data_IF_510732914808
#
_entry.id   IF_510732914808
#
_cell.length_a   1.000
_cell.length_b   1.000
_cell.length_c   1.000
_cell.angle_alpha   90.00
_cell.angle_beta   90.00
_cell.angle_gamma   90.00
#
_symmetry.space_group_name_H-M   'P 1'
#
loop_
_entity.id
_entity.type
_entity.pdbx_description
1 polymer ?
#
# COMPACT_ATOMS: atom_id res chain seq x y z
N UNK A 1 30.66 -9.29 35.13
CA UNK A 1 29.40 -8.47 34.77
C UNK A 1 28.51 -8.92 33.70
N UNK A 2 27.79 -10.42 34.22
CA UNK A 2 26.93 -11.04 33.22
C UNK A 2 25.85 -10.21 32.65
N UNK A 3 26.11 -9.69 30.84
CA UNK A 3 25.15 -9.13 30.06
C UNK A 3 24.23 -9.96 30.51
N UNK A 4 22.72 -10.05 31.33
CA UNK A 4 21.31 -10.89 31.09
C UNK A 4 21.04 -10.87 29.36
N UNK A 5 20.85 -11.49 28.81
CA UNK A 5 20.66 -11.91 27.49
C UNK A 5 18.77 -11.41 27.82
N UNK A 6 18.62 -10.52 27.01
CA UNK A 6 17.78 -10.66 27.39
C UNK A 6 16.60 -11.63 26.37
N UNK A 7 16.05 -12.28 26.79
CA UNK A 7 14.79 -13.68 26.58
C UNK A 7 14.15 -12.86 24.87
N UNK A 8 14.12 -13.43 24.11
CA UNK A 8 13.61 -13.14 22.88
C UNK A 8 12.21 -13.20 23.06
N UNK A 9 11.32 -12.21 22.42
CA UNK A 9 9.58 -12.08 22.79
C UNK A 9 9.24 -13.28 22.45
N UNK A 10 8.42 -13.93 23.29
CA UNK A 10 7.57 -14.97 22.43
C UNK A 10 6.24 -15.14 22.22
N UNK A 11 5.38 -16.45 22.22
CA UNK A 11 3.75 -16.39 22.05
C UNK A 11 3.78 -15.78 23.01
N UNK A 12 3.84 -16.47 24.25
CA UNK A 12 3.31 -16.46 25.59
C UNK A 12 3.09 -15.18 26.49
N UNK A 13 4.37 -14.39 26.16
CA UNK A 13 4.90 -13.41 26.46
C UNK A 13 3.52 -12.12 25.87
N UNK A 14 3.32 -12.33 24.42
CA UNK A 14 2.57 -11.94 23.59
C UNK A 14 0.98 -11.88 23.87
N UNK A 15 0.82 -12.94 24.14
CA UNK A 15 -0.74 -13.63 25.04
C UNK A 15 -0.59 -12.67 26.19
N UNK A 16 0.26 -12.77 27.64
CA UNK A 16 0.35 -11.98 28.53
C UNK A 16 0.40 -10.54 28.28
N UNK A 17 0.90 -10.12 27.35
CA UNK A 17 1.11 -8.56 27.36
C UNK A 17 -0.90 -8.55 26.34
N UNK A 18 -1.15 -9.08 25.39
CA UNK A 18 -2.67 -8.58 25.12
C UNK A 18 -3.59 -8.68 26.13
N UNK A 19 -3.54 -9.86 26.97
CA UNK A 19 -4.41 -9.66 28.40
C UNK A 19 -4.51 -8.82 29.55
N UNK A 20 -3.03 -8.23 29.70
CA UNK A 20 -3.14 -7.20 30.61
C UNK A 20 -3.36 -5.91 29.90
N UNK A 21 -3.06 -5.22 28.49
CA UNK A 21 -3.63 -4.36 27.60
C UNK A 21 -5.46 -4.48 28.06
N UNK A 22 -5.98 -5.63 27.39
CA UNK A 22 -7.32 -5.88 27.54
C UNK A 22 -8.13 -5.96 29.10
N UNK A 23 -7.18 -6.29 29.88
CA UNK A 23 -7.76 -5.70 31.59
C UNK A 23 -7.19 -4.46 31.80
N UNK A 24 -7.00 -3.67 31.21
CA UNK A 24 -6.45 -1.94 31.37
C UNK A 24 -7.55 -1.49 30.75
N UNK A 25 -7.52 -1.61 29.39
CA UNK A 25 -8.47 -1.07 28.60
C UNK A 25 -9.40 -2.08 27.60
N UNK A 26 -10.59 -2.12 28.45
CA UNK A 26 -11.80 -3.04 28.02
C UNK A 26 -12.37 -2.70 26.65
N UNK A 27 -12.44 -3.23 25.84
CA UNK A 27 -12.23 -2.72 24.37
C UNK A 27 -13.96 -2.53 24.33
N UNK A 28 -14.96 -3.04 25.07
CA UNK A 28 -16.28 -2.74 25.42
C UNK A 28 -16.89 -1.60 26.42
N UNK A 29 -15.78 -0.78 26.50
CA UNK A 29 -16.08 0.48 27.21
C UNK A 29 -14.91 1.75 27.44
N UNK A 30 -13.71 1.05 26.25
CA UNK A 30 -13.11 2.15 26.10
C UNK A 30 -13.42 2.74 24.72
N UNK A 31 -13.14 3.53 24.14
CA UNK A 31 -13.27 4.30 22.89
C UNK A 31 -12.41 3.57 22.05
N UNK A 32 -12.81 3.86 20.69
CA UNK A 32 -11.66 3.43 19.66
C UNK A 32 -9.95 3.51 19.73
N UNK A 33 -10.12 5.39 19.80
CA UNK A 33 -8.71 5.82 19.66
C UNK A 33 -7.87 5.39 20.96
N UNK A 34 -8.39 5.63 22.36
CA UNK A 34 -7.80 5.61 23.41
C UNK A 34 -7.57 4.22 23.29
N UNK A 35 -8.02 2.76 22.75
CA UNK A 35 -7.78 1.56 22.43
C UNK A 35 -6.59 1.23 21.74
N UNK A 36 -6.45 1.94 20.97
CA UNK A 36 -5.36 2.11 19.70
C UNK A 36 -4.00 2.64 19.97
N UNK A 37 -4.46 3.64 20.69
CA UNK A 37 -3.19 4.09 21.56
C UNK A 37 -2.64 3.22 22.52
N UNK A 38 -3.50 2.89 23.23
CA UNK A 38 -2.73 1.98 24.54
C UNK A 38 -1.93 0.82 23.91
N UNK A 39 -2.65 0.15 22.81
CA UNK A 39 -2.26 -0.99 22.13
C UNK A 39 -0.89 -0.54 21.31
N UNK A 40 -0.43 0.53 20.66
CA UNK A 40 0.37 1.07 20.17
C UNK A 40 1.40 1.19 21.39
N UNK A 41 1.39 1.90 22.11
CA UNK A 41 2.67 2.17 23.53
C UNK A 41 2.91 1.02 24.18
N UNK A 42 1.85 -0.37 24.12
CA UNK A 42 2.04 -1.41 24.62
C UNK A 42 2.84 -2.31 23.88
N UNK A 43 3.65 -2.01 22.18
CA UNK A 43 3.87 -2.74 20.99
C UNK A 43 3.80 -3.63 20.50
N UNK A 44 2.21 -3.78 20.98
CA UNK A 44 1.30 -4.47 20.10
C UNK A 44 0.96 -3.91 18.92
N UNK A 45 1.05 -2.88 18.07
CA UNK A 45 0.82 -2.60 16.89
C UNK A 45 1.59 -3.19 15.84
N UNK A 46 3.11 -3.14 15.86
CA UNK A 46 3.85 -3.98 14.28
C UNK A 46 5.20 -4.43 16.02
N UNK A 47 4.70 -6.05 16.26
CA UNK A 47 5.55 -6.42 17.10
C UNK A 47 6.86 -6.46 17.05
N UNK A 48 7.46 -6.50 16.13
CA UNK A 48 8.76 -6.33 14.91
C UNK A 48 8.88 -5.06 14.71
N UNK A 49 8.39 -4.18 14.87
CA UNK A 49 9.23 -2.35 15.08
C UNK A 49 10.36 -2.21 16.52
N UNK A 50 11.20 -1.89 16.64
CA UNK A 50 11.75 -1.37 17.58
C UNK A 50 10.97 -0.83 18.94
N UNK A 51 11.03 -1.51 20.17
CA UNK A 51 10.58 -1.11 21.55
C UNK A 51 10.42 0.58 21.15
N UNK A 52 9.27 1.30 21.73
CA UNK A 52 8.64 2.57 21.85
C UNK A 52 8.18 3.19 20.66
N UNK A 53 8.25 2.46 19.50
CA UNK A 53 7.65 2.63 18.11
C UNK A 53 6.66 1.70 17.57
N UNK A 54 5.55 1.03 18.45
CA UNK A 54 4.74 0.28 18.68
C UNK A 54 5.13 -1.19 18.38
N UNK A 55 6.56 -1.26 18.40
CA UNK A 55 6.66 -2.52 18.09
C UNK A 55 7.32 -3.25 19.58
N UNK A 56 8.48 -4.56 19.92
CA UNK A 56 8.72 -5.36 20.99
C UNK A 56 10.34 -5.77 20.66
N UNK A 57 10.51 -5.24 19.50
CA UNK A 57 11.87 -6.21 18.62
C UNK A 57 11.78 -7.60 18.53
N UNK A 58 10.51 -8.04 18.11
CA UNK A 58 9.36 -9.72 18.38
C UNK A 58 9.63 -10.10 16.67
N UNK A 59 9.91 -11.12 16.44
CA UNK A 59 9.79 -11.86 15.14
C UNK A 59 8.36 -11.55 14.37
N UNK A 60 8.60 -11.23 13.13
CA UNK A 60 7.40 -10.54 12.10
C UNK A 60 6.43 -11.62 12.07
N UNK A 61 6.56 -13.26 12.22
CA UNK A 61 5.56 -14.03 12.28
C UNK A 61 4.96 -14.26 13.67
N UNK A 62 5.01 -13.56 14.75
CA UNK A 62 4.48 -13.32 16.20
C UNK A 62 3.45 -12.45 15.94
N UNK A 63 2.54 -11.43 15.18
CA UNK A 63 1.72 -10.49 14.98
C UNK A 63 0.75 -11.03 14.86
N UNK A 64 0.59 -12.36 14.47
CA UNK A 64 -0.86 -13.30 13.93
C UNK A 64 -1.04 -13.50 15.58
N UNK A 65 0.10 -14.18 16.49
CA UNK A 65 -0.97 -14.20 17.82
C UNK A 65 -1.54 -13.14 18.86
N UNK A 66 -1.10 -11.78 18.37
CA UNK A 66 -1.77 -10.72 18.78
C UNK A 66 -2.73 -10.04 18.51
N UNK A 67 -3.17 -10.14 16.85
CA UNK A 67 -4.27 -9.82 16.25
C UNK A 67 -5.18 -11.25 16.28
N UNK A 68 -4.83 -12.09 16.45
CA UNK A 68 -6.28 -13.22 16.58
C UNK A 68 -6.74 -13.12 18.20
N UNK A 69 -5.75 -12.93 19.36
CA UNK A 69 -6.14 -13.09 20.52
C UNK A 69 -7.27 -11.22 20.56
N UNK A 70 -6.61 -10.16 19.73
CA UNK A 70 -7.34 -9.29 19.96
C UNK A 70 -8.73 -9.33 19.38
N UNK A 71 -8.74 -9.85 18.01
CA UNK A 71 -10.09 -10.35 17.33
C UNK A 71 -10.84 -11.56 18.09
N UNK A 72 -10.17 -11.93 18.84
CA UNK A 72 -11.50 -12.59 19.66
C UNK A 72 -11.75 -12.25 20.74
N UNK A 73 -10.96 -11.02 21.16
CA UNK A 73 -11.65 -10.42 22.30
C UNK A 73 -12.50 -9.15 21.96
N UNK A 74 -12.60 -9.29 20.02
CA UNK A 74 -13.86 -7.96 20.19
C UNK A 74 -13.17 -6.44 20.46
N UNK A 75 -11.84 -6.50 19.83
CA UNK A 75 -11.13 -5.33 20.25
C UNK A 75 -11.05 -4.47 18.92
N UNK A 76 -11.05 -3.21 18.60
CA UNK A 76 -11.32 -2.68 17.73
C UNK A 76 -9.88 -2.58 16.86
N UNK A 77 -10.00 -2.91 15.35
CA UNK A 77 -9.21 -1.94 14.64
C UNK A 77 -8.94 -0.97 14.14
N UNK A 78 -7.72 -1.11 13.46
CA UNK A 78 -6.79 0.65 13.27
C UNK A 78 -7.82 1.04 11.74
N UNK A 79 -8.81 0.64 10.89
CA UNK A 79 -8.83 0.45 10.01
C UNK A 79 -8.27 0.21 8.65
N UNK A 80 -7.15 -0.43 8.70
CA UNK A 80 -6.26 -0.85 7.44
C UNK A 80 -6.76 -0.65 6.25
N UNK A 81 -7.82 -0.67 5.54
CA UNK A 81 -8.95 -0.33 4.72
C UNK A 81 -8.70 1.20 3.81
N UNK A 82 -8.76 1.44 5.19
CA UNK A 82 -8.51 3.30 5.05
C UNK A 82 -7.50 4.19 4.81
N UNK A 83 -6.06 3.35 6.17
CA UNK A 83 -5.03 3.48 5.92
C UNK A 83 -3.90 3.25 5.44
N UNK A 84 -4.14 2.28 4.24
CA UNK A 84 -3.58 0.96 3.89
C UNK A 84 -2.32 1.99 2.91
N UNK A 85 -2.18 2.67 2.78
CA UNK A 85 -1.11 3.80 2.01
C UNK A 85 0.42 4.05 3.54
N UNK A 86 -0.37 4.45 4.36
CA UNK A 86 0.30 4.59 6.00
C UNK A 86 0.61 3.05 6.01
N UNK A 87 0.34 2.33 6.60
CA UNK A 87 0.66 1.15 6.92
C UNK A 87 1.63 0.46 5.86
N UNK A 88 0.89 0.07 4.42
CA UNK A 88 1.76 -0.37 3.59
C UNK A 88 2.94 0.16 3.01
N UNK A 89 3.21 1.52 2.97
CA UNK A 89 4.31 2.06 2.12
C UNK A 89 5.15 3.26 3.49
N UNK A 90 4.05 4.12 4.21
CA UNK A 90 4.94 5.14 4.77
C UNK A 90 5.71 4.42 6.07
N UNK A 91 4.78 3.89 7.13
CA UNK A 91 5.28 3.19 7.73
C UNK A 91 6.86 2.74 7.78
N UNK A 92 6.99 1.65 6.77
CA UNK A 92 8.03 0.82 6.53
C UNK A 92 8.99 1.72 6.01
N UNK A 93 8.89 2.82 5.34
CA UNK A 93 9.87 4.00 4.86
C UNK A 93 10.25 4.88 5.88
N UNK A 94 9.68 5.41 6.88
CA UNK A 94 9.59 5.92 8.35
C UNK A 94 10.23 5.57 8.97
N UNK A 95 10.90 4.01 9.06
CA UNK A 95 11.32 3.39 10.37
C UNK A 95 12.77 3.10 9.59
N UNK A 96 12.80 2.94 8.20
CA UNK A 96 14.23 2.40 7.20
C UNK A 96 15.34 3.65 7.08
N UNK A 97 14.58 4.49 6.61
CA UNK A 97 15.13 6.40 6.50
C UNK A 97 15.04 7.71 7.36
N UNK A 98 13.76 7.67 8.32
CA UNK A 98 13.33 8.38 9.20
C UNK A 98 14.43 8.55 10.41
N UNK A 99 14.69 9.56 10.33
CA UNK A 99 15.26 10.31 11.73
C UNK A 99 14.44 9.23 12.89
N UNK A 100 15.13 9.19 14.52
CA UNK A 100 14.30 8.68 15.45
C UNK A 100 13.36 9.81 15.85
N UNK A 101 13.07 11.54 15.21
CA UNK A 101 12.14 12.03 15.42
C UNK A 101 10.86 12.29 14.98
N UNK A 102 11.30 12.09 13.00
CA UNK A 102 10.63 11.36 12.53
C UNK A 102 9.61 10.43 12.84
N UNK A 103 10.27 9.41 13.14
CA UNK A 103 9.88 8.09 13.46
C UNK A 103 8.42 7.94 14.88
N UNK A 104 9.31 8.67 15.83
CA UNK A 104 8.40 9.19 17.37
C UNK A 104 7.29 9.86 16.49
N UNK A 105 7.31 11.18 15.64
CA UNK A 105 6.21 12.10 15.13
C UNK A 105 5.44 11.23 14.37
N UNK A 106 6.14 10.41 13.77
CA UNK A 106 4.63 10.10 12.70
C UNK A 106 4.01 8.32 12.67
N UNK A 107 4.66 7.58 13.48
CA UNK A 107 4.55 6.01 12.94
C UNK A 107 2.89 5.91 14.33
N UNK A 108 3.13 6.58 15.23
CA UNK A 108 2.11 6.39 16.24
C UNK A 108 0.53 6.83 15.96
N UNK A 109 0.46 8.34 15.09
CA UNK A 109 -1.25 8.78 14.68
C UNK A 109 -0.81 7.94 13.15
N UNK A 110 -0.06 7.54 12.57
CA UNK A 110 -0.31 6.56 11.66
C UNK A 110 -1.00 5.75 11.45
N UNK A 111 -0.60 5.37 12.61
CA UNK A 111 -1.14 3.74 13.00
C UNK A 111 -2.35 3.87 13.56
N UNK A 112 -2.55 4.44 14.35
CA UNK A 112 -3.83 4.49 14.97
C UNK A 112 -5.01 5.20 14.10
N UNK A 113 -4.33 5.31 12.86
CA UNK A 113 -5.16 6.06 11.62
C UNK A 113 -5.88 7.28 12.24
N UNK A 114 -5.30 8.26 13.13
CA UNK A 114 -5.67 9.49 13.52
C UNK A 114 -4.94 10.31 12.10
N UNK A 115 -4.18 10.20 11.82
CA UNK A 115 -3.25 10.75 10.07
C UNK A 115 -3.30 10.17 9.21
N UNK A 116 -4.23 10.30 8.28
CA UNK A 116 -4.53 9.23 6.66
C UNK A 116 -3.44 9.57 6.21
N UNK A 117 -2.47 9.37 4.91
CA UNK A 117 -1.59 8.97 4.52
C UNK A 117 -1.80 8.86 2.91
N UNK A 118 -1.35 9.39 1.96
CA UNK A 118 -1.31 9.60 0.80
C UNK A 118 0.01 9.87 -0.26
N UNK A 119 0.25 9.01 -1.52
CA UNK A 119 1.30 8.99 -1.92
C UNK A 119 1.66 9.90 -3.58
N UNK A 120 2.27 10.88 -3.67
CA UNK A 120 2.47 12.00 -4.90
C UNK A 120 3.80 11.25 -5.59
N UNK A 121 3.36 10.41 -6.07
CA UNK A 121 4.84 9.92 -6.79
C UNK A 121 4.42 10.26 -8.70
N UNK A 122 3.30 9.40 -9.14
CA UNK A 122 3.09 9.36 -10.29
C UNK A 122 2.54 11.08 -10.61
N UNK A 123 2.87 11.55 -12.22
CA UNK A 123 2.81 12.26 -12.76
C UNK A 123 2.11 12.60 -14.03
N UNK A 124 1.05 13.37 -14.52
CA UNK A 124 0.91 13.35 -15.83
C UNK A 124 1.76 12.76 -16.92
N UNK A 125 2.75 13.14 -16.95
CA UNK A 125 4.19 13.09 -18.02
C UNK A 125 5.10 11.79 -17.38
N UNK A 126 4.99 11.23 -15.98
CA UNK A 126 5.75 10.55 -15.20
C UNK A 126 4.86 8.97 -14.46
N UNK A 127 4.81 8.27 -14.80
CA UNK A 127 4.26 6.96 -14.44
C UNK A 127 4.88 5.69 -14.25
N UNK A 128 5.35 4.69 -15.48
CA UNK A 128 5.93 3.55 -15.51
C UNK A 128 7.63 4.46 -15.47
N UNK A 129 7.84 5.16 -16.05
CA UNK A 129 8.63 5.77 -15.99
C UNK A 129 8.99 6.90 -14.45
N UNK A 130 8.87 6.05 -13.34
CA UNK A 130 9.00 7.63 -12.30
C UNK A 130 9.65 8.20 -12.36
N UNK A 131 11.52 8.06 -12.30
CA UNK A 131 11.95 8.45 -12.27
C UNK A 131 12.51 9.90 -12.94
N UNK A 132 11.71 9.63 -14.11
CA UNK A 132 11.30 10.91 -15.34
C UNK A 132 10.29 12.11 -14.83
N UNK A 133 10.07 11.85 -13.33
CA UNK A 133 9.47 12.88 -12.58
C UNK A 133 9.55 14.56 -12.92
N UNK A 134 9.03 15.48 -12.67
CA UNK A 134 9.49 17.11 -13.01
C UNK A 134 8.82 17.83 -11.63
N UNK A 135 8.22 17.57 -10.91
CA UNK A 135 8.00 17.93 -9.69
C UNK A 135 8.47 18.24 -9.26
N UNK A 136 9.06 20.09 -9.05
CA UNK A 136 10.90 20.48 -8.40
C UNK A 136 10.23 20.78 -7.16
N UNK A 137 11.64 20.35 -6.49
CA UNK A 137 11.58 21.32 -5.31
C UNK A 137 12.93 21.84 -5.14
N UNK A 138 12.64 23.29 -4.48
CA UNK A 138 13.95 23.82 -4.32
C UNK A 138 13.89 24.77 -2.89
N UNK A 139 15.43 24.59 -2.73
CA UNK A 139 16.13 25.04 -1.18
C UNK A 139 15.40 26.36 -0.76
N UNK A 140 15.19 26.54 0.30
CA UNK A 140 14.74 28.09 0.38
C UNK A 140 14.69 28.26 2.13
N UNK A 141 16.11 28.68 2.73
CA UNK A 141 16.24 28.90 4.11
C UNK A 141 16.37 27.43 4.58
N UNK A 142 15.50 26.56 5.41
CA UNK A 142 15.48 25.30 6.11
C UNK A 142 14.21 24.24 5.64
N UNK A 143 14.03 25.37 4.44
CA UNK A 143 12.91 24.62 3.90
C UNK A 143 12.78 24.50 1.96
N UNK A 144 12.10 24.05 1.68
CA UNK A 144 11.63 23.67 0.35
C UNK A 144 10.53 24.09 -0.02
N UNK A 145 10.61 24.51 -1.47
CA UNK A 145 9.34 25.08 -1.80
C UNK A 145 9.56 24.58 -3.25
N UNK A 146 8.04 23.41 -3.30
CA UNK A 146 7.57 22.21 -3.90
C UNK A 146 6.28 23.01 -4.50
N UNK A 147 6.72 23.30 -6.35
CA UNK A 147 6.12 23.38 -7.51
C UNK A 147 5.68 21.81 -8.37
N UNK A 148 4.21 21.61 -8.33
CA UNK A 148 4.34 20.61 -9.84
C UNK A 148 2.94 19.94 -9.64
N UNK A 149 2.32 18.67 -10.31
CA UNK A 149 0.99 18.08 -10.58
C UNK A 149 1.68 16.52 -10.43
N UNK A 150 0.57 16.27 -9.25
CA UNK A 150 0.49 14.56 -9.21
C UNK A 150 -1.06 13.92 -9.88
N UNK A 151 -0.81 12.87 -10.12
CA UNK A 151 -2.12 12.07 -10.68
C UNK A 151 -2.23 10.68 -10.09
N UNK A 152 -3.67 10.56 -9.75
CA UNK A 152 -3.81 9.07 -9.63
C UNK A 152 -3.68 8.64 -8.17
N UNK A 153 -3.39 9.74 -7.29
CA UNK A 153 -3.51 9.89 -6.00
C UNK A 153 -4.52 9.23 -5.20
N UNK A 154 -4.67 7.97 -4.72
CA UNK A 154 -5.63 7.43 -3.89
C UNK A 154 -5.53 8.66 -2.25
N UNK A 155 -7.02 8.48 -1.81
CA UNK A 155 -7.09 9.37 -0.75
C UNK A 155 -6.86 10.31 -0.44
N UNK A 156 -6.23 11.25 -1.09
CA UNK A 156 -5.91 12.45 -1.45
C UNK A 156 -6.42 13.49 -0.72
N UNK A 157 -7.52 13.27 -0.91
CA UNK A 157 -8.89 14.09 -0.35
C UNK A 157 -9.37 13.87 1.22
N UNK A 158 -9.03 13.10 1.98
CA UNK A 158 -8.73 12.71 2.91
C UNK A 158 -7.09 12.68 3.97
N UNK A 159 -6.51 12.51 2.85
CA UNK A 159 -5.47 12.24 3.72
C UNK A 159 -4.43 13.61 4.52
N UNK A 160 -4.03 13.79 5.69
CA UNK A 160 -3.03 14.76 5.91
C UNK A 160 -1.83 14.73 5.90
N UNK A 161 -1.05 13.81 5.51
CA UNK A 161 0.01 13.64 5.02
C UNK A 161 0.34 12.88 3.40
N UNK A 162 1.23 13.42 2.29
CA UNK A 162 1.86 12.50 1.32
C UNK A 162 3.08 11.95 1.68
N UNK A 163 3.64 11.31 1.30
CA UNK A 163 4.74 10.81 0.89
C UNK A 163 5.17 11.40 -0.42
N UNK A 164 6.03 12.53 -0.95
CA UNK A 164 6.51 13.02 -2.11
C UNK A 164 7.41 12.78 -2.48
N UNK A 165 7.62 12.40 -3.65
CA UNK A 165 8.89 12.25 -4.58
C UNK A 165 9.14 13.79 -5.64
N UNK A 166 10.27 14.12 -5.69
CA UNK A 166 10.25 15.77 -5.95
C UNK A 166 12.02 15.85 -6.83
N UNK A 167 11.89 16.28 -7.73
CA UNK A 167 13.03 16.63 -8.36
C UNK A 167 14.37 18.04 -8.06
N UNK A 168 15.08 17.77 -7.09
CA UNK A 168 16.09 18.53 -6.50
C UNK A 168 16.95 19.23 -7.09
N UNK A 169 17.58 18.44 -8.24
CA UNK A 169 18.49 18.74 -8.98
C UNK A 169 18.33 17.70 -10.34
N UNK A 170 18.11 18.62 -11.40
CA UNK A 170 17.76 18.40 -12.92
C UNK A 170 18.85 18.56 -13.63
N UNK A 171 20.37 18.99 -13.54
CA UNK A 171 21.27 18.32 -13.79
C UNK A 171 22.12 17.43 -14.09
N UNK A 172 21.61 16.15 -13.27
CA UNK A 172 21.81 14.81 -12.71
C UNK A 172 21.58 13.73 -13.19
N UNK A 173 22.02 12.75 -13.79
CA UNK A 173 21.05 11.69 -14.50
C UNK A 173 19.55 11.13 -13.50
N UNK A 174 18.67 10.95 -14.00
CA UNK A 174 17.50 11.22 -13.12
C UNK A 174 16.97 10.68 -12.02
N UNK A 175 17.75 9.44 -11.40
CA UNK A 175 17.82 8.89 -10.24
C UNK A 175 18.56 9.29 -9.07
N UNK A 176 19.41 10.01 -9.52
CA UNK A 176 20.39 10.86 -8.92
C UNK A 176 19.90 12.33 -8.18
N UNK A 177 18.96 12.52 -9.11
CA UNK A 177 18.36 14.12 -8.53
C UNK A 177 17.14 14.11 -8.24
N UNK A 178 16.57 13.60 -7.05
CA UNK A 178 15.44 13.11 -6.80
C UNK A 178 15.49 13.57 -5.19
N UNK A 179 14.84 13.75 -4.30
CA UNK A 179 14.89 13.45 -3.03
C UNK A 179 13.20 13.59 -2.49
N UNK A 180 13.03 12.69 -1.41
CA UNK A 180 11.74 12.14 -0.56
C UNK A 180 11.59 13.28 0.29
N UNK A 181 10.14 13.20 0.45
CA UNK A 181 9.93 14.22 1.54
C UNK A 181 8.42 13.65 2.21
N UNK A 182 7.91 14.38 3.69
CA UNK A 182 6.63 14.01 4.11
C UNK A 182 6.22 15.61 4.01
N UNK A 183 5.00 15.49 2.73
CA UNK A 183 4.13 16.95 2.89
C UNK A 183 2.99 17.08 3.47
N UNK A 184 2.82 17.78 4.16
CA UNK A 184 1.43 18.12 4.58
C UNK A 184 0.68 18.87 3.81
N UNK A 185 -0.85 17.78 3.54
CA UNK A 185 -1.60 18.11 2.56
C UNK A 185 -2.58 19.11 2.64
N UNK A 186 -2.62 20.03 4.33
CA UNK A 186 -3.22 21.17 4.20
C UNK A 186 -2.64 22.54 3.89
N UNK A 187 -1.12 22.13 3.57
CA UNK A 187 -0.48 23.40 3.55
C UNK A 187 -1.05 24.22 2.85
N UNK A 188 -0.54 26.07 2.73
CA UNK A 188 -0.87 26.59 1.56
C UNK A 188 -0.12 26.30 0.51
N UNK A 189 -1.06 26.81 -0.74
CA UNK A 189 -0.90 25.74 -2.36
C UNK A 189 -1.04 24.74 -2.63
N UNK A 190 -1.31 23.76 -1.80
CA UNK A 190 -1.83 22.15 -1.94
C UNK A 190 -3.75 22.61 -2.28
N UNK A 191 -3.38 21.98 -3.46
CA UNK A 191 -5.10 21.95 -4.34
C UNK A 191 -5.46 20.47 -4.47
N UNK A 192 -6.44 20.01 -4.25
CA UNK A 192 -6.53 18.16 -4.24
C UNK A 192 -7.96 18.61 -5.21
N UNK A 193 -8.06 17.81 -6.27
CA UNK A 193 -9.11 17.80 -7.40
C UNK A 193 -9.32 16.06 -7.28
N UNK A 194 -10.93 16.10 -7.39
CA UNK A 194 -11.61 14.45 -7.68
C UNK A 194 -10.84 14.09 -9.14
N UNK A 195 -10.16 13.00 -8.86
CA UNK A 195 -10.14 12.47 -10.50
C UNK A 195 -11.52 11.38 -10.68
N UNK A 196 -12.52 11.35 -11.70
CA UNK A 196 -13.55 10.71 -11.62
C UNK A 196 -12.74 9.09 -12.80
N UNK A 197 -12.87 8.38 -12.44
CA UNK A 197 -12.47 7.12 -13.05
C UNK A 197 -13.58 6.64 -13.67
N UNK A 198 -13.90 5.24 -14.21
CA UNK A 198 -14.94 4.93 -15.17
C UNK A 198 -15.44 3.70 -14.32
N UNK A 199 -14.86 3.68 -13.02
CA UNK A 199 -16.12 3.17 -11.91
C UNK A 199 -17.48 3.91 -11.60
N UNK A 200 -17.06 5.21 -12.01
CA UNK A 200 -17.80 6.71 -11.68
C UNK A 200 -17.66 7.29 -9.94
N UNK A 201 -16.95 6.47 -9.70
CA UNK A 201 -15.99 7.28 -8.21
C UNK A 201 -14.49 7.95 -8.31
N UNK A 202 -14.26 8.46 -8.02
CA UNK A 202 -12.92 9.69 -7.25
C UNK A 202 -12.04 9.00 -6.27
N UNK A 203 -12.01 7.93 -6.55
CA UNK A 203 -11.13 7.51 -5.33
C UNK A 203 -9.59 8.15 -5.48
N UNK A 204 -9.48 8.03 -6.44
CA UNK A 204 -8.10 9.21 -7.60
C UNK A 204 -8.32 10.43 -7.10
N UNK A 205 -7.14 11.27 -6.81
CA UNK A 205 -7.77 12.78 -7.05
C UNK A 205 -6.35 13.06 -7.97
N UNK A 206 -6.24 14.29 -8.43
CA UNK A 206 -4.75 15.35 -8.79
C UNK A 206 -4.90 16.30 -7.71
N UNK A 207 -3.53 16.22 -7.71
CA UNK A 207 -2.89 17.18 -6.69
C UNK A 207 -1.92 18.30 -7.08
N UNK A 208 -2.16 19.35 -7.10
CA UNK A 208 -1.51 20.81 -7.21
C UNK A 208 -0.70 21.19 -6.34
N UNK A 209 0.37 21.18 -6.46
CA UNK A 209 1.32 21.99 -5.48
C UNK A 209 1.94 23.34 -6.34
N UNK A 210 1.46 24.49 -5.56
CA UNK A 210 1.94 25.61 -5.89
C UNK A 210 2.58 26.27 -4.94
N UNK A 211 3.71 26.17 -5.41
CA UNK A 211 4.84 26.89 -4.14
C UNK A 211 4.88 26.60 -2.91
N UNK A 212 4.44 25.35 -2.28
CA UNK A 212 4.59 24.63 -1.09
C UNK A 212 5.79 24.19 -0.47
N UNK A 213 5.47 25.11 0.51
CA UNK A 213 6.55 25.03 2.04
C UNK A 213 6.61 24.06 2.50
N UNK A 214 7.72 23.04 2.23
CA UNK A 214 7.90 22.04 3.00
C UNK A 214 9.61 21.93 3.86
N UNK A 215 8.69 21.78 4.93
CA UNK A 215 10.51 21.43 5.67
C UNK A 215 11.31 20.86 5.79
N UNK A 216 13.05 20.98 5.40
CA UNK A 216 13.66 20.24 5.29
C UNK A 216 13.55 18.97 6.14
N UNK A 217 13.05 19.32 7.65
CA UNK A 217 13.25 18.22 8.79
C UNK A 217 12.42 17.15 8.30
N UNK A 218 11.14 17.38 7.05
CA UNK A 218 10.22 16.37 6.80
C UNK A 218 11.09 15.52 5.66
N UNK A 219 12.40 16.22 5.10
CA UNK A 219 12.55 15.48 4.25
C UNK A 219 13.49 13.97 5.02
N UNK A 220 13.60 12.90 3.75
CA UNK A 220 13.63 11.37 4.13
C UNK A 220 14.72 10.88 3.38
N UNK A 221 15.68 10.83 4.11
CA UNK A 221 17.35 10.30 3.48
C UNK A 221 17.93 11.42 3.07
N UNK A 222 18.99 11.60 2.34
CA UNK A 222 19.58 12.72 1.79
C UNK A 222 19.59 13.45 0.49
N UNK A 223 19.28 14.45 0.45
CA UNK A 223 19.18 14.88 -0.86
C UNK A 223 19.99 13.91 -1.94
N UNK A 224 18.98 14.46 -3.15
CA UNK A 224 19.63 13.36 -4.45
C UNK A 224 19.45 11.67 -3.95
N UNK A 225 19.07 11.14 -2.78
CA UNK A 225 19.12 9.93 -2.53
C UNK A 225 17.47 9.71 -2.51
N UNK A 226 16.65 10.40 -2.77
CA UNK A 226 15.40 10.03 -2.80
C UNK A 226 14.76 9.12 -4.15
N UNK A 227 15.71 8.80 -5.15
CA UNK A 227 15.06 7.10 -5.52
C UNK A 227 15.61 6.22 -4.89
N UNK A 228 16.79 5.71 -3.86
CA UNK A 228 16.99 4.70 -3.00
C UNK A 228 15.35 4.63 -2.08
N UNK A 229 14.69 5.65 -1.35
CA UNK A 229 14.52 6.17 -0.51
C UNK A 229 12.62 5.73 -1.20
N UNK A 230 12.00 5.80 -2.01
CA UNK A 230 11.39 5.46 -3.31
C UNK A 230 11.23 3.83 -3.93
N UNK A 231 12.65 3.69 -4.31
CA UNK A 231 12.47 1.88 -4.75
C UNK A 231 11.97 1.03 -3.02
N UNK A 232 12.41 1.64 -2.07
CA UNK A 232 12.17 0.67 -0.75
C UNK A 232 10.81 0.75 -0.75
N UNK A 233 10.03 1.94 -0.66
CA UNK A 233 8.68 2.20 -0.56
C UNK A 233 8.07 1.35 -1.87
N UNK A 234 8.23 1.42 -3.18
CA UNK A 234 7.68 0.33 -4.15
C UNK A 234 7.51 -1.05 -3.83
N UNK A 235 8.99 -1.15 -3.29
CA UNK A 235 8.97 -2.73 -2.79
C UNK A 235 8.22 -3.24 -1.41
N UNK A 236 7.56 -2.31 -0.35
CA UNK A 236 7.01 -2.61 0.05
C UNK A 236 5.10 -2.62 -0.26
N UNK A 237 4.94 -2.23 -1.23
CA UNK A 237 3.27 -1.65 -1.79
C UNK A 237 3.45 -2.63 -2.34
N UNK A 238 4.05 -3.50 -3.34
CA UNK A 238 4.08 -4.42 -4.25
C UNK A 238 3.40 -6.03 -2.44
N UNK A 239 4.21 -5.89 -2.08
CA UNK A 239 4.09 -6.82 -0.97
C UNK A 239 2.54 -6.57 -0.28
N UNK A 240 2.41 -5.51 0.13
CA UNK A 240 0.91 -4.94 0.50
C UNK A 240 -0.47 -4.76 -0.09
N UNK A 241 -0.10 -4.76 -1.93
CA UNK A 241 -0.95 -5.74 -2.94
C UNK A 241 -1.23 -6.32 -2.66
N UNK A 242 -0.30 -7.39 -3.03
CA UNK A 242 0.06 -8.14 -3.83
C UNK A 242 -0.41 -9.59 -2.78
N UNK A 243 0.37 -9.34 -1.57
CA UNK A 243 0.22 -10.08 -0.42
C UNK A 243 -0.10 -10.23 0.71
N UNK A 244 -1.59 -9.30 0.56
CA UNK A 244 -2.63 -9.44 2.07
C UNK A 244 -3.00 -10.93 2.35
N UNK A 245 -3.19 -10.77 3.63
CA UNK A 245 -3.17 -12.18 4.28
C UNK A 245 -4.79 -12.37 3.55
N UNK A 246 -5.16 -13.48 3.19
CA UNK A 246 -7.01 -13.16 2.60
C UNK A 246 -7.54 -14.93 3.58
N UNK A 247 -8.70 -15.09 4.02
CA UNK A 247 -9.35 -16.47 4.55
C UNK A 247 -9.20 -17.20 2.77
N UNK A 248 -9.69 -18.38 3.36
CA UNK A 248 -9.97 -19.43 2.22
C UNK A 248 -11.15 -18.84 1.72
N UNK A 249 -11.53 -18.60 -0.19
CA UNK A 249 -12.36 -17.62 -0.48
C UNK A 249 -12.31 -16.55 -0.39
N UNK A 250 -11.10 -16.00 0.35
CA UNK A 250 -11.18 -14.15 0.60
C UNK A 250 -10.92 -13.57 -0.82
N UNK A 251 -11.97 -12.50 -0.88
CA UNK A 251 -11.55 -11.36 -2.27
C UNK A 251 -12.66 -11.81 -3.46
N UNK A 252 -11.90 -11.71 -4.55
CA UNK A 252 -13.01 -11.68 -6.04
C UNK A 252 -13.61 -13.16 -5.86
N UNK A 253 -12.97 -14.39 -5.49
CA UNK A 253 -12.96 -15.54 -5.83
C UNK A 253 -14.37 -15.80 -5.02
N UNK A 254 -14.30 -15.73 -3.59
CA UNK A 254 -15.50 -15.44 -2.65
C UNK A 254 -16.95 -15.54 -3.31
N UNK A 255 -16.67 -14.02 -3.86
CA UNK A 255 -17.90 -13.41 -4.30
C UNK A 255 -18.48 -14.51 -6.07
N UNK A 256 -17.73 -14.73 -6.68
CA UNK A 256 -18.09 -15.58 -7.68
C UNK A 256 -18.53 -17.16 -7.21
N UNK A 257 -17.88 -17.42 -6.14
CA UNK A 257 -18.17 -19.37 -5.44
C UNK A 257 -19.26 -18.77 -4.71
N UNK A 258 -19.92 -17.58 -3.80
CA UNK A 258 -20.97 -17.70 -3.60
C UNK A 258 -22.47 -17.52 -4.59
N UNK A 259 -21.39 -16.56 -5.50
CA UNK A 259 -22.98 -16.60 -6.88
C UNK A 259 -23.17 -17.73 -7.39
N UNK A 260 -22.30 -18.78 -7.52
CA UNK A 260 -22.48 -20.15 -8.39
C UNK A 260 -22.84 -21.01 -7.23
N UNK A 261 -22.99 -20.56 -5.91
CA UNK A 261 -23.34 -21.77 -5.04
C UNK A 261 -25.49 -21.07 -4.90
N UNK A 262 -25.43 -19.76 -5.11
CA UNK A 262 -26.71 -19.48 -5.00
C UNK A 262 -27.76 -19.38 -6.07
N UNK A 263 -26.92 -19.53 -7.30
CA UNK A 263 -27.79 -19.25 -8.71
C UNK A 263 -27.54 -20.56 -9.22
N UNK A 264 -28.05 -21.51 -8.85
CA UNK A 264 -28.10 -23.14 -9.60
C UNK A 264 -28.68 -23.16 -11.10
N UNK A 265 -29.14 -22.15 -11.11
CA UNK A 265 -30.08 -22.07 -12.77
C UNK A 265 -29.16 -21.26 -13.62
N UNK A 266 -28.27 -20.43 -13.47
CA UNK A 266 -27.12 -19.85 -13.88
C UNK A 266 -25.83 -20.85 -14.20
N UNK A 267 -26.27 -21.92 -13.82
CA UNK A 267 -24.48 -23.02 -13.98
C UNK A 267 -24.66 -23.91 -16.15
N UNK A 268 -23.32 -23.93 -16.12
CA UNK A 268 -23.13 -24.51 -17.39
C UNK A 268 -21.80 -25.46 -16.95
N UNK A 269 -21.93 -27.02 -17.79
CA UNK A 269 -20.80 -27.32 -17.68
C UNK A 269 -19.57 -26.70 -17.57
N UNK A 270 -19.25 -25.69 -18.75
CA UNK A 270 -18.00 -24.87 -19.47
C UNK A 270 -17.84 -23.64 -18.28
N UNK A 271 -18.80 -22.90 -17.40
CA UNK A 271 -19.08 -22.35 -16.35
C UNK A 271 -18.24 -23.13 -15.37
N UNK A 272 -18.62 -24.18 -14.99
CA UNK A 272 -17.91 -24.89 -14.12
C UNK A 272 -16.67 -24.93 -13.92
N UNK A 273 -16.23 -25.65 -15.32
CA UNK A 273 -14.74 -25.91 -15.77
C UNK A 273 -13.88 -24.70 -15.21
N UNK A 274 -14.61 -23.51 -15.71
CA UNK A 274 -13.78 -22.36 -15.92
C UNK A 274 -13.69 -21.51 -13.92
N UNK A 275 -14.41 -21.48 -13.65
CA UNK A 275 -14.88 -21.43 -11.97
C UNK A 275 -13.94 -21.96 -11.12
N UNK A 276 -13.33 -23.42 -11.65
CA UNK A 276 -12.80 -24.55 -10.66
C UNK A 276 -11.27 -23.83 -11.21
N UNK A 277 -10.88 -23.52 -12.07
CA UNK A 277 -9.79 -23.05 -12.59
C UNK A 277 -9.39 -22.08 -12.28
N UNK A 278 -9.85 -20.97 -12.12
CA UNK A 278 -9.87 -19.75 -11.33
C UNK A 278 -9.89 -19.70 -9.59
N UNK A 279 -10.86 -20.93 -9.29
CA UNK A 279 -10.69 -21.14 -7.50
C UNK A 279 -9.31 -21.73 -7.16
N UNK A 280 -8.82 -22.94 -7.82
CA UNK A 280 -7.30 -23.94 -7.93
C UNK A 280 -6.39 -22.23 -7.97
N UNK A 281 -6.09 -21.20 -8.82
CA UNK A 281 -5.38 -20.71 -9.20
C UNK A 281 -5.79 -19.45 -7.90
N UNK A 282 -6.42 -19.14 -7.72
CA UNK A 282 -6.48 -18.12 -6.53
C UNK A 282 -6.53 -18.74 -5.02
N UNK A 283 -6.47 -20.24 -4.90
CA UNK A 283 -6.12 -20.91 -3.82
C UNK A 283 -4.15 -20.93 -4.09
N UNK A 284 -3.93 -21.22 -5.11
CA UNK A 284 -2.60 -21.45 -5.47
C UNK A 284 -1.73 -19.75 -5.12
N UNK A 285 -2.35 -18.78 -5.25
CA UNK A 285 -2.34 -17.54 -5.13
C UNK A 285 -2.34 -17.22 -3.03
N UNK A 286 -2.97 -17.21 -2.59
CA UNK A 286 -3.38 -17.55 -1.14
C UNK A 286 -2.41 -17.84 -0.51
N UNK A 287 -1.73 -19.27 -1.14
CA UNK A 287 -0.68 -20.33 -0.36
C UNK A 287 0.33 -19.58 -0.61
N UNK A 288 1.17 -18.93 -1.85
CA UNK A 288 1.94 -18.10 -2.60
C UNK A 288 2.04 -17.31 -1.06
N UNK A 289 1.21 -16.26 -1.00
CA UNK A 289 0.79 -15.18 -0.41
C UNK A 289 1.69 -15.07 1.25
N UNK A 290 0.92 -16.96 1.47
CA UNK A 290 1.29 -17.17 2.95
C UNK A 290 2.84 -17.40 2.59
N UNK A 291 3.36 -17.96 2.04
CA UNK A 291 4.23 -18.51 2.02
C UNK A 291 6.15 -17.51 1.76
N UNK A 292 5.17 -16.05 1.28
CA UNK A 292 5.98 -15.53 0.95
C UNK A 292 5.90 -14.13 2.05
N UNK A 293 4.82 -14.43 3.13
CA UNK A 293 4.55 -13.60 4.53
C UNK A 293 5.89 -14.46 5.30
N UNK A 294 5.56 -15.71 5.61
CA UNK A 294 7.09 -16.44 6.06
C UNK A 294 8.21 -16.26 5.58
N UNK A 295 8.68 -15.75 4.21
CA UNK A 295 9.68 -15.84 4.19
C UNK A 295 10.39 -14.08 4.47
N UNK A 296 9.01 -13.17 4.39
CA UNK A 296 9.65 -11.53 5.05
C UNK A 296 9.70 -11.55 6.34
N UNK A 297 9.47 -13.09 6.99
CA UNK A 297 9.55 -12.99 8.85
C UNK A 297 10.76 -12.87 9.04
N UNK A 298 11.82 -14.07 7.88
CA UNK A 298 13.31 -13.41 7.92
C UNK A 298 13.87 -12.72 7.24
N UNK A 299 13.49 -11.49 6.53
CA UNK A 299 14.36 -11.09 6.17
C UNK A 299 12.90 -9.80 5.26
N UNK A 300 14.14 -8.61 4.39
CA UNK A 300 13.34 -7.81 3.79
C UNK A 300 12.56 -8.08 2.31
N UNK A 301 11.84 -7.38 2.31
CA UNK A 301 10.85 -7.86 0.58
C UNK A 301 12.12 -8.18 -0.78
N UNK A 302 12.39 -9.20 -1.29
CA UNK A 302 12.95 -9.43 -2.28
C UNK A 302 12.18 -8.47 -3.77
N UNK A 303 12.59 -8.85 -5.07
CA UNK A 303 11.67 -8.56 -6.25
C UNK A 303 10.29 -9.52 -6.18
N UNK A 304 10.62 -10.61 -5.59
CA UNK A 304 9.41 -11.91 -5.63
C UNK A 304 8.08 -11.50 -5.94
N UNK A 305 8.09 -10.19 -4.89
CA UNK A 305 6.77 -9.69 -4.65
C UNK A 305 6.19 -9.38 -5.81
N UNK A 306 6.71 -8.89 -6.93
CA UNK A 306 6.33 -8.34 -8.24
C UNK A 306 5.52 -9.89 -8.68
N UNK A 307 6.22 -11.14 -8.85
CA UNK A 307 5.30 -12.20 -9.08
C UNK A 307 2.99 -12.18 -8.99
N UNK A 308 4.00 -12.00 -7.31
CA UNK A 308 2.25 -11.93 -6.72
C UNK A 308 1.39 -11.06 -6.90
N UNK A 309 2.15 -9.61 -7.47
CA UNK A 309 0.96 -8.34 -7.82
C UNK A 309 1.03 -9.01 -9.23
N UNK A 310 1.36 -9.15 -9.94
CA UNK A 310 0.86 -10.34 -11.55
C UNK A 310 0.15 -10.90 -11.55
N UNK A 311 0.17 -12.19 -10.65
CA UNK A 311 -0.77 -12.62 -10.14
C UNK A 311 -2.69 -12.57 -10.02
N UNK A 312 -2.02 -11.23 -8.55
CA UNK A 312 -3.25 -10.56 -8.12
C UNK A 312 -4.53 -9.76 -9.43
N UNK A 313 -3.20 -9.05 -10.01
CA UNK A 313 -3.80 -8.54 -11.27
C UNK A 313 -4.55 -9.20 -12.00
N UNK A 314 -4.37 -10.33 -12.42
CA UNK A 314 -4.77 -10.81 -13.22
C UNK A 314 -6.26 -11.68 -13.34
N UNK A 315 -5.82 -12.41 -11.67
CA UNK A 315 -6.88 -13.32 -10.86
C UNK A 315 -8.33 -12.25 -10.91
N UNK A 316 -7.96 -10.96 -10.64
CA UNK A 316 -8.98 -9.89 -10.03
C UNK A 316 -9.86 -9.57 -11.57
N UNK A 317 -9.39 -9.50 -12.72
CA UNK A 317 -9.46 -9.14 -14.07
C UNK A 317 -10.42 -10.42 -14.63
N UNK A 318 -10.01 -11.58 -13.99
CA UNK A 318 -10.28 -12.65 -15.33
C UNK A 318 -11.58 -13.35 -13.86
N UNK A 319 -11.46 -12.78 -12.80
CA UNK A 319 -12.51 -13.50 -12.05
C UNK A 319 -13.44 -12.55 -11.80
N UNK A 320 -13.21 -11.34 -11.77
CA UNK A 320 -14.56 -10.33 -12.28
C UNK A 320 -15.16 -10.46 -13.64
N UNK A 321 -14.51 -10.74 -14.70
CA UNK A 321 -14.92 -11.05 -16.05
C UNK A 321 -16.17 -12.31 -16.31
N UNK A 322 -15.33 -13.31 -15.37
CA UNK A 322 -16.41 -14.74 -15.16
C UNK A 322 -18.03 -13.97 -14.53
N UNK A 323 -17.79 -13.08 -12.86
CA UNK A 323 -18.92 -12.94 -12.46
C UNK A 323 -20.25 -12.07 -13.38
N UNK A 324 -19.35 -10.95 -14.32
CA UNK A 324 -20.31 -10.58 -15.60
C UNK A 324 -20.83 -11.50 -16.37
N UNK A 325 -20.06 -12.22 -16.96
CA UNK A 325 -20.49 -13.44 -17.90
C UNK A 325 -21.76 -14.32 -16.68
N UNK A 326 -21.41 -14.84 -16.07
CA UNK A 326 -22.16 -15.64 -15.06
C UNK A 326 -23.85 -15.23 -15.19
N UNK A 327 -23.55 -13.82 -14.46
CA UNK A 327 -24.84 -12.93 -14.63
C UNK A 327 -25.72 -12.27 -16.03
N UNK A 328 -25.33 -13.00 -17.05
CA UNK A 328 -25.55 -12.37 -18.44
C UNK A 328 -25.87 -10.68 -18.34
N UNK A 329 -27.09 -10.91 -19.09
CA UNK A 329 -27.55 -9.20 -18.82
C UNK A 329 -27.82 -8.64 -17.42
N UNK A 330 -28.21 -9.14 -16.24
CA UNK A 330 -27.91 -8.66 -15.16
C UNK A 330 -26.38 -8.23 -14.58
N UNK A 331 -25.66 -9.22 -15.23
CA UNK A 331 -24.03 -8.99 -15.14
C UNK A 331 -23.44 -7.52 -15.48
N UNK A 332 -25.00 -6.85 -16.60
CA UNK A 332 -24.65 -5.83 -17.53
C UNK A 332 -24.85 -4.23 -16.76
N UNK A 333 -25.74 -4.43 -15.74
CA UNK A 333 -26.44 -3.65 -14.59
C UNK A 333 -25.40 -2.74 -14.24
N UNK A 334 -25.23 -1.66 -14.03
CA UNK A 334 -24.58 -0.84 -12.92
C UNK A 334 -25.28 -0.37 -12.28
N UNK A 335 -25.34 0.07 -11.00
CA UNK A 335 -26.43 0.40 -9.62
C UNK A 335 -26.49 1.98 -9.69
N UNK A 336 -25.08 2.83 -9.58
CA UNK A 336 -25.35 4.09 -9.95
C UNK A 336 -24.80 4.76 -10.34
N UNK A 337 -24.20 5.80 -11.07
CA UNK A 337 -22.98 6.45 -11.79
C UNK A 337 -22.61 7.56 -10.80
N UNK A 338 -23.57 8.30 -9.69
CA UNK A 338 -23.38 9.71 -9.06
C UNK A 338 -22.09 9.13 -8.59
N UNK A 339 -21.39 10.38 -8.87
CA UNK A 339 -20.03 10.70 -8.32
C UNK A 339 -19.83 10.53 -6.62
N UNK A 340 -18.88 9.51 -6.25
CA UNK A 340 -18.74 9.03 -5.03
C UNK A 340 -17.13 8.97 -4.46
N UNK A 341 -16.94 9.81 -3.60
CA UNK A 341 -15.47 9.98 -3.12
C UNK A 341 -15.52 9.29 -1.76
N UNK A 342 -14.81 7.68 -2.04
CA UNK A 342 -14.71 7.04 -0.94
C UNK A 342 -13.61 7.29 -0.28
N UNK A 343 -13.95 7.07 1.20
CA UNK A 343 -12.52 6.95 2.21
C UNK A 343 -11.51 5.97 2.17
N UNK A 344 -12.64 5.00 1.71
CA UNK A 344 -11.45 3.48 1.50
C UNK A 344 -11.35 3.13 0.52
N UNK A 345 -10.42 2.54 0.05
CA UNK A 345 -10.26 1.32 -1.30
C UNK A 345 -10.79 0.31 -1.37
N UNK A 346 -11.85 0.07 -2.16
CA UNK A 346 -12.48 -1.52 -2.13
C UNK A 346 -12.75 -1.77 -3.52
N UNK A 347 -11.37 -2.87 -3.48
CA UNK A 347 -11.59 -4.31 -4.32
C UNK A 347 -12.78 -5.02 -4.82
N UNK A 348 -13.59 -5.28 -3.98
CA UNK A 348 -14.94 -6.04 -3.57
C UNK A 348 -16.48 -5.59 -3.95
N UNK A 349 -16.17 -4.36 -3.22
CA UNK A 349 -17.38 -3.60 -3.11
C UNK A 349 -18.54 -3.57 -4.33
N UNK A 350 -19.77 -3.12 -4.14
CA UNK A 350 -20.43 -2.95 -5.41
C UNK A 350 -21.25 -3.73 -5.96
N UNK A 351 -21.87 -3.63 -7.38
CA UNK A 351 -22.35 -4.68 -8.22
C UNK A 351 -20.88 -5.03 -8.78
N UNK A 352 -21.35 -5.95 -9.89
CA UNK A 352 -20.39 -6.96 -10.62
C UNK A 352 -20.03 -5.79 -11.84
N UNK A 353 -20.38 -4.87 -12.27
CA UNK A 353 -20.59 -3.72 -13.48
C UNK A 353 -19.51 -2.89 -12.43
N UNK A 354 -19.45 -2.65 -11.34
CA UNK A 354 -18.24 -1.95 -10.73
C UNK A 354 -16.87 -2.53 -10.36
N UNK A 355 -16.85 -4.06 -10.09
CA UNK A 355 -15.99 -4.85 -9.94
C UNK A 355 -15.07 -5.11 -11.15
N UNK A 356 -15.61 -5.48 -12.24
CA UNK A 356 -15.12 -5.38 -13.39
C UNK A 356 -14.58 -4.04 -14.24
N UNK A 357 -15.20 -3.05 -13.86
CA UNK A 357 -14.71 -1.91 -14.19
C UNK A 357 -12.94 -1.53 -13.21
N UNK A 358 -13.41 -1.79 -12.42
CA UNK A 358 -12.20 -1.33 -11.45
C UNK A 358 -11.19 -2.34 -11.30
N UNK A 359 -11.39 -3.69 -11.83
CA UNK A 359 -10.33 -4.61 -11.56
C UNK A 359 -8.87 -4.31 -13.06
N UNK A 360 -9.71 -3.62 -13.70
CA UNK A 360 -8.64 -2.86 -14.88
C UNK A 360 -8.02 -2.15 -14.53
N UNK A 361 -7.90 -1.53 -13.47
CA UNK A 361 -6.90 -0.55 -12.67
C UNK A 361 -5.36 -1.38 -11.84
N UNK A 362 -5.76 -3.06 -11.46
CA UNK A 362 -4.98 -3.20 -10.85
C UNK A 362 -3.87 -3.84 -11.71
N UNK A 363 -3.96 -3.97 -12.97
CA UNK A 363 -2.63 -3.85 -14.14
C UNK A 363 -1.75 -3.31 -14.56
N UNK A 364 -1.96 -1.63 -14.02
CA UNK A 364 -1.84 -0.73 -14.17
C UNK A 364 -0.91 -0.19 -12.94
N UNK A 365 -1.35 -0.22 -11.60
CA UNK A 365 -0.97 0.94 -10.32
C UNK A 365 -0.45 -0.18 -9.16
N UNK A 366 0.57 0.10 -8.50
CA UNK A 366 1.62 -0.38 -8.07
C UNK A 366 2.71 -1.17 -9.29
N UNK A 367 2.68 -0.63 -10.38
CA UNK A 367 3.68 -0.92 -11.50
C UNK A 367 2.76 -1.94 -12.44
N UNK A 368 2.81 -1.46 -13.64
CA UNK A 368 2.17 -1.81 -14.62
C UNK A 368 2.56 -3.58 -14.97
N UNK A 369 1.71 -4.63 -15.16
CA UNK A 369 1.82 -6.01 -15.60
C UNK A 369 3.62 -6.03 -16.35
N UNK A 370 3.78 -5.25 -17.33
CA UNK A 370 4.80 -4.91 -17.95
C UNK A 370 6.00 -5.13 -17.67
N UNK A 371 5.71 -3.71 -16.71
CA UNK A 371 7.10 -3.34 -15.72
C UNK A 371 7.38 -4.60 -14.88
N UNK A 372 6.74 -5.19 -14.26
CA UNK A 372 6.56 -6.02 -13.42
C UNK A 372 7.10 -7.71 -13.93
N UNK A 373 6.73 -7.80 -15.10
CA UNK A 373 7.83 -9.05 -16.20
C UNK A 373 9.29 -8.93 -16.08
N UNK A 374 9.54 -7.27 -16.27
CA UNK A 374 10.77 -6.80 -16.66
C UNK A 374 11.25 -7.18 -15.48
N UNK A 375 11.20 -6.98 -14.32
CA UNK A 375 11.61 -7.49 -12.85
C UNK A 375 11.70 -8.41 -12.50
N UNK A 376 10.81 -9.62 -12.49
CA UNK A 376 10.88 -11.09 -12.60
C UNK A 376 12.04 -11.32 -13.76
N UNK A 377 11.87 -11.20 -14.95
CA UNK A 377 12.80 -11.08 -15.67
C UNK A 377 14.84 -11.32 -15.11
N UNK A 378 15.00 -9.43 -15.44
CA UNK A 378 16.14 -9.18 -14.75
C UNK A 378 16.33 -9.48 -13.27
N UNK A 379 15.86 -8.93 -12.45
CA UNK A 379 15.58 -9.57 -11.11
C UNK A 379 15.91 -10.82 -10.08
N UNK A 380 14.52 -11.71 -10.61
CA UNK A 380 14.54 -13.03 -10.15
C UNK A 380 14.98 -14.02 -11.10
N UNK A 381 14.67 -14.03 -12.83
CA UNK A 381 15.36 -14.72 -13.10
C UNK A 381 16.77 -14.87 -13.55
N UNK A 382 17.11 -13.18 -13.27
CA UNK A 382 18.68 -13.04 -13.92
C UNK A 382 19.24 -12.80 -14.86
N UNK A 383 17.79 -12.37 -15.74
CA UNK A 383 18.02 -12.28 -17.66
C UNK A 383 18.56 -11.14 -17.84
N UNK A 384 19.30 -10.66 -18.90
CA UNK A 384 19.87 -9.61 -19.24
C UNK A 384 19.02 -8.60 -19.62
N UNK A 385 19.31 -7.01 -18.56
CA UNK A 385 18.31 -6.08 -18.96
C UNK A 385 18.40 -5.67 -20.08
N UNK A 386 17.31 -4.92 -20.79
CA UNK A 386 17.43 -4.01 -22.05
C UNK A 386 18.22 -3.08 -21.83
N UNK A 387 19.23 -2.72 -23.44
CA UNK A 387 20.03 -1.50 -23.11
C UNK A 387 19.27 -0.47 -22.97
N UNK A 388 19.61 0.47 -22.87
CA UNK A 388 18.95 2.19 -21.95
C UNK A 388 20.12 2.99 -22.29
N UNK A 389 19.64 3.82 -23.01
CA UNK A 389 20.24 5.03 -23.48
C UNK A 389 20.33 6.46 -22.69
N UNK A 390 19.79 6.12 -21.48
CA UNK A 390 19.62 7.08 -20.83
C UNK A 390 20.20 7.92 -19.44
N UNK A 391 21.06 6.50 -18.74
CA UNK A 391 21.56 6.23 -17.23
C UNK A 391 22.65 7.21 -16.99
N UNK A 392 23.30 8.09 -18.17
CA UNK A 392 24.36 8.89 -18.22
C UNK A 392 23.81 10.33 -18.38
N UNK A 393 22.80 10.45 -18.95
CA UNK A 393 22.17 12.10 -19.44
C UNK A 393 21.87 12.80 -18.19
N UNK A 394 21.84 13.52 -18.05
CA UNK A 394 20.91 14.56 -17.35
C UNK A 394 19.84 14.87 -17.65
N UNK A 395 18.55 14.49 -16.58
CA UNK A 395 17.40 14.80 -16.50
C UNK A 395 16.93 15.82 -17.94
N UNK A 396 17.45 17.02 -17.99
CA UNK A 396 17.20 18.02 -18.23
C UNK A 396 17.09 17.78 -19.93
N UNK A 397 18.10 16.75 -20.30
CA UNK A 397 18.61 16.51 -21.15
C UNK A 397 18.16 15.72 -21.83
N UNK A 398 16.45 14.74 -21.29
CA UNK A 398 15.64 13.78 -21.65
C UNK A 398 14.93 13.83 -22.60
N UNK A 399 14.44 13.58 -23.66
CA UNK A 399 13.33 13.56 -24.40
C UNK A 399 12.13 13.67 -23.77
N UNK A 400 11.08 14.65 -24.01
CA UNK A 400 10.13 15.21 -23.19
C UNK A 400 9.11 14.50 -23.88
#
# INVERSE_FOLDING_TARGET
MTTTAATAVDADELRGRVSALLAEYDPATVDRLTFLRARFDAGLAWVHYPRGLGGLDAPRALQSVVDAALEAAGAPDNDPRRIGIGLGMAAPTLLRFGTERQRRRFLRPLWTGEEVWCQLFSEPGAGSDLASLGTRAVRDGDAWVVTGQKVWTSSAHTARWAILLARTDPEVPKHQGLTYFVCDMHAPGVEVRPLRQITGEAEFNEVFLNEVRVPDEHRLGEVGDGWRVARTTLMNERVAIGGQALPREGGMIGIVAELWRGRPELRTPALHDRLLRLWVDAEVARLTGERLRQQLATGAPGPEGSGMKLAFARLAQEISGLEVEMLGEEGLRYDDWTLRRPQTVDFTGRGPGYRYLRAKGNSIEGGTSEILRNIIAERVLGLPAEPRTDKDVAWKDLPR
#
